data_IF_244620080489
#
_entry.id   IF_244620080489
#
_cell.length_a   1.000
_cell.length_b   1.000
_cell.length_c   1.000
_cell.angle_alpha   90.00
_cell.angle_beta   90.00
_cell.angle_gamma   90.00
#
_symmetry.space_group_name_H-M   'P 1'
#
loop_
_entity.id
_entity.type
_entity.pdbx_description
1 polymer ?
#
# COMPACT_ATOMS: atom_id res chain seq x y z
N UNK A 1 31.02 57.56 47.33
CA UNK A 1 31.71 56.29 46.83
C UNK A 1 30.86 55.27 47.32
N UNK A 2 29.91 55.47 48.34
CA UNK A 2 28.80 53.85 48.57
C UNK A 2 27.62 53.67 47.50
N UNK A 3 27.59 54.68 46.69
CA UNK A 3 26.87 54.65 45.70
C UNK A 3 27.01 53.75 44.07
N UNK A 4 28.71 53.78 44.31
CA UNK A 4 28.57 53.13 42.60
C UNK A 4 30.00 51.82 43.31
N UNK A 5 29.94 51.29 44.70
CA UNK A 5 29.93 50.15 45.40
C UNK A 5 29.13 49.17 45.06
N UNK A 6 27.89 49.55 45.31
CA UNK A 6 26.71 48.85 44.90
C UNK A 6 26.54 48.62 43.50
N UNK A 7 26.58 49.32 42.57
CA UNK A 7 26.55 49.45 40.99
C UNK A 7 27.49 48.25 41.08
N UNK A 8 28.82 48.07 41.14
CA UNK A 8 29.73 47.66 41.00
C UNK A 8 29.57 45.94 41.27
N UNK A 9 28.94 45.53 42.86
CA UNK A 9 28.14 44.58 43.00
C UNK A 9 27.43 43.60 42.46
N UNK A 10 26.16 44.45 41.96
CA UNK A 10 24.79 44.34 40.66
C UNK A 10 25.22 43.96 39.74
N UNK A 11 26.59 44.74 39.24
CA UNK A 11 27.22 44.22 38.10
C UNK A 11 28.23 42.82 38.15
N UNK A 12 28.51 43.01 39.05
CA UNK A 12 29.17 41.47 39.37
C UNK A 12 28.54 40.01 39.41
N UNK A 13 26.82 40.34 40.18
CA UNK A 13 25.87 39.17 39.95
C UNK A 13 25.54 38.95 39.10
N UNK A 14 25.17 40.24 38.13
CA UNK A 14 24.46 40.02 36.54
C UNK A 14 25.59 39.48 35.65
N UNK A 15 26.86 39.17 36.13
CA UNK A 15 27.61 38.73 35.18
C UNK A 15 28.12 37.25 35.32
N UNK A 16 27.61 37.06 37.45
CA UNK A 16 27.64 35.84 37.48
C UNK A 16 26.87 34.63 37.16
N UNK A 17 25.25 35.58 37.33
CA UNK A 17 24.11 34.62 36.66
C UNK A 17 24.28 34.31 35.48
N UNK A 18 24.99 35.31 34.29
CA UNK A 18 25.26 34.88 32.46
C UNK A 18 25.78 33.73 32.81
N UNK A 19 27.08 33.57 33.56
CA UNK A 19 28.02 32.63 33.45
C UNK A 19 27.50 31.25 33.74
N UNK A 20 26.87 31.36 34.91
CA UNK A 20 26.00 30.23 35.88
C UNK A 20 24.89 29.96 34.23
N UNK A 21 24.12 30.74 34.13
CA UNK A 21 23.16 30.37 33.36
C UNK A 21 23.82 29.83 31.73
N UNK A 22 25.11 30.24 31.19
CA UNK A 22 25.68 29.89 29.96
C UNK A 22 26.05 28.71 30.49
N UNK A 23 26.57 28.15 31.46
CA UNK A 23 27.04 26.99 31.84
C UNK A 23 26.29 25.99 32.06
N UNK A 24 25.06 26.51 32.82
CA UNK A 24 24.08 25.11 32.45
C UNK A 24 23.32 24.84 31.33
N UNK A 25 23.20 26.03 30.54
CA UNK A 25 22.85 25.74 28.96
C UNK A 25 23.70 25.07 28.27
N UNK A 26 25.21 25.04 28.41
CA UNK A 26 25.90 24.30 28.16
C UNK A 26 26.48 22.91 28.49
N UNK A 27 26.23 22.86 29.55
CA UNK A 27 25.59 21.48 30.25
C UNK A 27 24.12 20.61 29.65
N UNK A 28 23.68 21.51 30.01
CA UNK A 28 21.93 20.82 29.32
C UNK A 28 22.49 20.55 27.89
N UNK A 29 23.46 21.03 27.09
CA UNK A 29 23.39 21.09 25.77
C UNK A 29 24.44 19.77 25.62
N UNK A 30 25.52 19.11 26.09
CA UNK A 30 26.62 18.27 26.92
C UNK A 30 25.92 16.91 26.95
N UNK A 31 24.64 16.79 27.60
CA UNK A 31 24.03 15.41 28.66
C UNK A 31 23.22 15.00 27.09
N UNK A 32 23.23 15.24 25.96
CA UNK A 32 22.41 14.25 25.19
C UNK A 32 23.59 13.97 24.58
N UNK A 33 23.91 12.13 25.82
CA UNK A 33 24.55 11.32 24.69
C UNK A 33 22.84 11.16 24.02
N UNK A 34 23.44 11.10 22.16
CA UNK A 34 23.02 10.83 21.54
C UNK A 34 22.74 9.06 21.35
N UNK A 35 22.31 8.27 21.99
CA UNK A 35 22.00 6.83 22.04
C UNK A 35 21.99 6.81 20.95
N UNK A 36 22.69 5.98 19.61
CA UNK A 36 23.09 5.70 18.56
C UNK A 36 21.66 5.29 18.39
N UNK A 37 21.12 6.31 17.20
CA UNK A 37 19.66 5.40 16.54
C UNK A 37 19.97 4.46 16.12
N UNK A 38 18.48 3.38 16.68
CA UNK A 38 18.24 2.50 16.34
C UNK A 38 18.44 2.44 14.89
N UNK A 39 18.23 1.10 13.81
CA UNK A 39 18.41 1.38 12.54
C UNK A 39 18.30 0.08 12.04
N UNK A 40 17.88 -0.38 11.41
CA UNK A 40 17.33 -1.54 10.61
C UNK A 40 16.87 -1.04 8.81
N UNK A 41 17.74 -2.33 8.38
CA UNK A 41 17.28 -2.25 6.99
C UNK A 41 15.45 -3.20 6.38
N UNK A 42 15.05 -2.40 5.55
CA UNK A 42 13.77 -2.98 4.55
C UNK A 42 13.93 -3.48 3.20
N UNK A 43 13.38 -4.45 2.66
CA UNK A 43 13.44 -4.64 1.52
C UNK A 43 11.69 -3.60 1.05
N UNK A 44 11.53 -3.50 -0.06
CA UNK A 44 10.12 -2.97 -0.62
C UNK A 44 10.08 -2.69 -2.37
N UNK A 45 8.91 -2.92 -2.68
CA UNK A 45 8.91 -3.15 -3.78
C UNK A 45 7.57 -1.63 -4.14
N UNK A 46 7.46 -1.43 -2.80
CA UNK A 46 6.67 -0.11 -3.04
C UNK A 46 7.74 1.14 -3.55
N UNK A 47 6.95 2.11 -4.21
CA UNK A 47 7.11 2.88 -4.73
C UNK A 47 8.22 3.83 -3.67
N UNK A 48 8.61 4.65 -3.98
CA UNK A 48 10.28 5.21 -2.81
C UNK A 48 9.39 6.55 -1.64
N UNK A 49 8.03 6.87 -2.76
CA UNK A 49 7.51 8.10 -1.80
C UNK A 49 6.73 7.63 -0.99
N UNK A 50 6.03 6.31 -0.98
CA UNK A 50 5.42 5.71 0.08
C UNK A 50 6.81 5.37 1.46
N UNK A 51 7.69 4.16 1.04
CA UNK A 51 8.34 4.06 1.54
C UNK A 51 8.93 5.23 2.82
N UNK A 52 9.03 6.46 1.95
CA UNK A 52 10.23 7.94 2.69
C UNK A 52 9.35 8.09 3.07
N UNK A 53 8.01 8.11 2.89
CA UNK A 53 6.71 8.74 3.96
C UNK A 53 6.27 7.75 5.33
N UNK A 54 6.84 7.11 5.45
CA UNK A 54 6.55 5.76 6.58
C UNK A 54 7.95 5.85 7.31
N UNK A 55 9.13 5.61 6.85
CA UNK A 55 9.92 6.06 7.20
C UNK A 55 10.34 7.35 8.23
N UNK A 56 10.37 7.98 7.56
CA UNK A 56 9.86 9.50 7.68
C UNK A 56 8.85 9.35 9.44
N UNK A 57 8.04 9.46 9.10
CA UNK A 57 6.84 9.37 10.32
C UNK A 57 7.18 8.44 11.29
N UNK A 58 7.63 7.76 11.14
CA UNK A 58 8.29 6.19 12.15
C UNK A 58 9.69 6.75 13.13
N UNK A 59 10.59 7.61 12.16
CA UNK A 59 11.53 8.04 12.98
C UNK A 59 11.27 9.19 13.83
N UNK A 60 10.19 9.81 13.33
CA UNK A 60 9.47 11.21 14.00
C UNK A 60 9.21 10.78 15.42
N UNK A 61 8.37 9.56 15.27
CA UNK A 61 8.04 8.93 16.63
C UNK A 61 8.23 8.23 17.70
N UNK A 62 8.92 7.23 16.74
CA UNK A 62 10.02 6.13 17.63
C UNK A 62 11.73 6.60 18.15
N UNK A 63 12.15 7.37 16.92
CA UNK A 63 13.66 7.72 16.83
C UNK A 63 14.07 6.41 16.42
N UNK A 64 13.45 5.62 15.71
CA UNK A 64 14.04 4.39 15.00
C UNK A 64 14.27 4.14 13.65
N UNK A 65 15.38 4.62 13.04
CA UNK A 65 15.60 4.35 11.53
C UNK A 65 15.26 3.47 10.78
N UNK A 66 14.62 3.60 9.69
CA UNK A 66 13.89 2.61 8.87
C UNK A 66 14.86 2.59 7.29
N UNK A 67 15.89 1.74 7.13
CA UNK A 67 16.39 2.26 6.01
C UNK A 67 16.17 1.20 4.58
N UNK A 68 14.61 1.70 3.88
CA UNK A 68 14.79 1.22 3.04
C UNK A 68 15.17 1.08 1.81
N UNK A 69 15.27 -0.01 1.18
CA UNK A 69 15.72 -0.21 0.16
C UNK A 69 14.94 -0.95 -1.00
N UNK A 70 14.47 -0.13 -2.45
CA UNK A 70 13.64 -0.02 -3.20
C UNK A 70 13.99 -1.28 -4.30
N UNK A 71 13.25 -2.30 -4.74
CA UNK A 71 13.93 -3.21 -5.73
C UNK A 71 12.45 -3.90 -6.23
N UNK A 72 12.71 -4.37 -7.45
CA UNK A 72 11.60 -5.25 -8.21
C UNK A 72 11.53 -6.57 -6.87
N UNK A 73 10.19 -7.04 -7.62
CA UNK A 73 10.03 -8.77 -6.60
C UNK A 73 11.31 -9.93 -6.98
N UNK A 74 11.46 -9.65 -8.00
CA UNK A 74 12.85 -10.66 -8.31
C UNK A 74 13.89 -10.36 -7.79
N UNK A 75 14.09 -9.09 -7.86
CA UNK A 75 15.43 -8.65 -7.07
C UNK A 75 15.45 -8.42 -5.14
N UNK A 76 13.92 -8.42 -4.68
CA UNK A 76 13.72 -8.91 -3.34
C UNK A 76 14.33 -10.41 -3.49
N UNK A 77 13.49 -11.39 -3.95
CA UNK A 77 13.35 -13.06 -3.71
C UNK A 77 15.08 -13.38 -4.21
N UNK A 78 15.75 -12.96 -4.85
CA UNK A 78 17.43 -12.72 -5.39
C UNK A 78 17.86 -12.31 -4.03
N UNK A 79 17.84 -11.61 -3.52
CA UNK A 79 18.62 -10.92 -2.02
C UNK A 79 18.37 -11.31 -0.86
N UNK A 80 16.84 -11.87 -0.32
CA UNK A 80 16.74 -13.06 0.30
C UNK A 80 17.09 -14.18 0.36
N UNK A 81 17.40 -14.91 -1.04
CA UNK A 81 18.16 -15.98 -0.98
C UNK A 81 19.56 -15.66 -0.84
N UNK A 82 20.07 -15.03 -1.17
CA UNK A 82 21.56 -14.56 -0.75
C UNK A 82 22.04 -14.32 0.03
N UNK A 83 21.01 -13.66 1.27
CA UNK A 83 21.07 -13.63 2.45
C UNK A 83 20.77 -15.06 3.89
N UNK A 84 19.89 -16.05 2.53
CA UNK A 84 19.19 -17.30 3.36
C UNK A 84 20.47 -18.05 3.23
N UNK A 85 21.72 -18.01 2.10
CA UNK A 85 22.73 -18.55 2.48
C UNK A 85 24.22 -18.04 2.71
N UNK A 86 23.79 -17.16 3.36
CA UNK A 86 24.79 -16.20 3.89
C UNK A 86 25.53 -16.57 5.01
N UNK A 87 26.80 -16.66 5.67
CA UNK A 87 27.23 -16.89 6.86
C UNK A 87 26.80 -15.85 8.07
N UNK A 88 26.95 -14.28 7.19
CA UNK A 88 26.76 -12.91 7.83
C UNK A 88 25.62 -12.50 8.22
N UNK A 89 24.86 -11.96 9.30
CA UNK A 89 24.05 -11.47 9.32
C UNK A 89 23.83 -10.07 9.06
N UNK A 90 24.59 -9.41 7.87
CA UNK A 90 24.07 -8.12 7.54
C UNK A 90 23.22 -7.84 6.41
N UNK A 91 22.08 -7.88 6.80
CA UNK A 91 21.01 -8.12 5.88
C UNK A 91 19.40 -7.23 6.31
N UNK A 92 18.64 -7.22 5.70
CA UNK A 92 17.11 -6.83 5.85
C UNK A 92 16.66 -7.71 6.99
N UNK A 93 15.89 -7.03 8.05
CA UNK A 93 15.12 -8.18 8.47
C UNK A 93 13.70 -7.94 8.23
N UNK A 94 13.25 -6.77 7.46
CA UNK A 94 12.21 -6.46 7.08
C UNK A 94 11.62 -6.49 5.52
N UNK A 95 10.76 -7.44 4.59
CA UNK A 95 10.12 -7.48 3.77
C UNK A 95 8.35 -6.75 3.71
N UNK A 96 8.59 -5.60 2.95
CA UNK A 96 7.02 -4.66 2.79
C UNK A 96 6.95 -4.81 1.01
N UNK A 97 5.87 -5.43 1.10
CA UNK A 97 5.43 -6.20 -0.37
C UNK A 97 4.17 -6.48 -0.69
N UNK A 98 4.23 -6.66 -2.11
CA UNK A 98 2.91 -7.49 -2.58
C UNK A 98 2.59 -8.64 -2.04
N UNK A 99 1.06 -9.26 -2.08
CA UNK A 99 0.95 -11.02 -1.04
C UNK A 99 2.04 -11.77 -2.05
N UNK A 100 1.67 -11.79 -3.60
CA UNK A 100 2.94 -12.80 -4.28
C UNK A 100 3.85 -12.71 -4.11
N UNK A 101 5.14 -11.54 -3.47
CA UNK A 101 6.14 -11.49 -3.41
C UNK A 101 6.57 -12.40 -2.10
N UNK A 102 5.37 -12.13 -1.02
CA UNK A 102 5.48 -12.43 0.52
C UNK A 102 5.15 -14.17 0.47
N UNK A 103 4.10 -14.63 -0.54
CA UNK A 103 3.76 -15.89 -0.89
C UNK A 103 5.10 -16.74 -1.30
N UNK A 104 5.54 -16.44 -2.09
CA UNK A 104 6.90 -16.71 -2.80
C UNK A 104 8.30 -17.13 -1.65
N UNK A 105 8.21 -16.48 -1.05
CA UNK A 105 8.97 -15.83 -0.02
C UNK A 105 9.29 -16.61 1.00
N UNK A 106 7.70 -16.84 1.85
CA UNK A 106 7.51 -17.87 2.47
C UNK A 106 7.67 -19.24 2.01
N UNK A 107 7.05 -19.72 0.63
CA UNK A 107 7.40 -21.03 0.31
C UNK A 107 9.00 -21.49 0.60
N UNK A 108 9.84 -20.60 -0.02
CA UNK A 108 11.24 -20.71 -0.03
C UNK A 108 11.83 -20.45 1.09
N UNK A 109 11.28 -20.68 2.01
CA UNK A 109 11.75 -20.25 3.61
C UNK A 109 12.75 -19.04 4.01
N UNK A 110 12.37 -18.23 3.36
CA UNK A 110 12.93 -16.75 3.09
C UNK A 110 12.77 -15.64 4.61
N UNK A 111 11.28 -16.16 5.00
CA UNK A 111 10.54 -15.29 6.14
C UNK A 111 10.61 -15.98 7.18
N UNK A 112 10.65 -15.80 8.34
CA UNK A 112 10.16 -16.12 9.56
C UNK A 112 9.47 -15.90 10.36
N UNK A 113 7.82 -17.18 11.36
CA UNK A 113 6.88 -16.18 11.80
C UNK A 113 6.99 -15.73 12.83
N UNK A 114 6.28 -14.57 12.27
CA UNK A 114 5.58 -13.20 13.34
C UNK A 114 4.59 -13.28 14.30
N UNK A 115 4.33 -13.63 15.43
CA UNK A 115 2.50 -13.24 16.07
C UNK A 115 2.90 -12.20 16.50
N UNK A 116 1.64 -11.24 16.44
CA UNK A 116 1.47 -10.06 17.14
C UNK A 116 -0.40 -9.69 17.83
N UNK A 117 -0.40 -9.04 19.03
CA UNK A 117 -1.55 -8.99 19.04
C UNK A 117 -2.66 -7.96 17.43
N UNK A 118 -1.71 -7.07 17.49
CA UNK A 118 -2.40 -5.96 16.24
C UNK A 118 -2.33 -7.31 14.74
N UNK A 119 -1.27 -7.99 14.46
CA UNK A 119 -1.04 -9.13 13.34
C UNK A 119 -3.06 -10.23 13.50
N UNK A 120 -2.95 -10.56 14.67
CA UNK A 120 -3.77 -11.43 15.26
C UNK A 120 -5.37 -10.93 15.33
N UNK A 121 -5.66 -9.82 14.83
CA UNK A 121 -6.83 -8.62 14.42
C UNK A 121 -7.33 -8.52 13.20
N UNK A 122 -6.01 -8.84 12.43
CA UNK A 122 -5.86 -8.98 10.44
C UNK A 122 -6.87 -10.30 10.34
N UNK A 123 -7.57 -10.36 9.34
CA UNK A 123 -8.56 -11.29 8.88
C UNK A 123 -7.80 -12.12 8.52
N UNK A 124 -8.74 -13.52 8.31
CA UNK A 124 -7.00 -14.60 7.59
C UNK A 124 -7.20 -14.64 5.98
N UNK A 125 -7.51 -14.14 5.95
CA UNK A 125 -8.04 -13.22 3.95
C UNK A 125 -6.48 -12.87 3.80
N UNK A 126 -6.27 -11.91 4.74
CA UNK A 126 -5.31 -10.31 4.50
C UNK A 126 -3.97 -11.39 5.30
N UNK A 127 -3.66 -12.46 5.57
CA UNK A 127 -2.56 -12.92 6.35
C UNK A 127 -2.30 -14.54 5.74
N UNK A 128 -1.26 -14.58 5.95
CA UNK A 128 -0.73 -15.96 5.54
C UNK A 128 -1.08 -17.34 6.36
N UNK A 129 -1.17 -18.70 6.39
CA UNK A 129 -2.25 -19.05 7.31
C UNK A 129 -0.77 -19.69 8.35
N UNK A 130 0.12 -19.42 8.30
CA UNK A 130 1.60 -19.84 9.57
C UNK A 130 1.97 -18.76 10.04
N UNK A 131 1.46 -17.47 9.47
CA UNK A 131 2.23 -16.51 10.02
C UNK A 131 3.65 -15.75 9.37
N UNK A 132 4.09 -16.28 8.41
CA UNK A 132 4.69 -15.51 7.61
C UNK A 132 4.76 -13.90 7.11
N UNK A 133 3.68 -13.89 6.60
CA UNK A 133 3.73 -12.63 6.76
C UNK A 133 2.24 -12.31 6.87
N UNK A 134 1.62 -10.82 7.23
CA UNK A 134 0.78 -10.22 7.79
C UNK A 134 0.23 -8.97 6.61
N UNK A 135 -0.62 -8.95 6.10
CA UNK A 135 -0.94 -8.21 5.37
C UNK A 135 -1.52 -6.47 5.91
N UNK A 136 -1.04 -5.57 5.92
CA UNK A 136 -1.02 -3.98 6.51
C UNK A 136 -2.16 -3.46 5.56
N UNK A 137 -2.09 -3.37 4.12
CA UNK A 137 -2.66 -2.81 3.35
C UNK A 137 -3.51 -3.48 2.17
N UNK A 138 -5.12 -2.87 1.60
CA UNK A 138 -5.32 -3.33 -0.10
C UNK A 138 -5.70 -2.82 -0.73
N UNK A 139 -5.68 -2.66 -1.70
CA UNK A 139 -6.10 -1.46 -2.64
C UNK A 139 -7.27 -2.35 -3.77
N UNK A 140 -8.16 -2.29 -3.53
CA UNK A 140 -9.20 -3.03 -4.26
C UNK A 140 -9.76 -2.59 -5.55
N UNK A 141 -10.05 -2.92 -6.82
CA UNK A 141 -10.43 -2.69 -7.49
C UNK A 141 -12.01 -2.11 -8.06
N UNK A 142 -12.47 -1.15 -8.30
CA UNK A 142 -13.64 -0.41 -8.34
C UNK A 142 -14.53 0.12 -8.98
N UNK A 143 -15.50 1.09 -9.44
CA UNK A 143 -15.74 1.09 -10.65
C UNK A 143 -15.82 2.53 -10.01
N UNK A 144 -15.31 4.07 -10.84
CA UNK A 144 -15.21 5.06 -10.66
C UNK A 144 -15.92 6.01 -11.42
N UNK A 145 -17.37 6.45 -10.77
CA UNK A 145 -18.36 6.61 -12.06
C UNK A 145 -18.52 8.10 -12.16
N UNK A 146 -18.43 8.87 -13.09
CA UNK A 146 -19.18 10.16 -13.44
C UNK A 146 -20.14 10.48 -12.91
N UNK A 147 -20.67 11.33 -12.22
CA UNK A 147 -21.54 12.27 -11.53
C UNK A 147 -22.36 12.45 -12.04
N UNK A 148 -22.14 12.71 -13.80
CA UNK A 148 -23.22 13.83 -14.26
C UNK A 148 -23.87 12.22 -15.08
N UNK A 149 -23.01 11.59 -15.65
CA UNK A 149 -23.77 10.05 -16.00
C UNK A 149 -24.65 9.99 -15.02
N UNK A 150 -24.50 9.62 -13.45
CA UNK A 150 -25.47 9.44 -12.36
C UNK A 150 -26.75 10.11 -12.27
N UNK A 151 -26.68 11.22 -13.01
CA UNK A 151 -28.10 11.89 -12.88
C UNK A 151 -28.98 11.60 -13.93
N UNK A 152 -28.08 11.12 -14.91
CA UNK A 152 -29.30 10.72 -16.17
C UNK A 152 -29.51 9.23 -16.66
N UNK A 153 -28.89 8.22 -15.37
CA UNK A 153 -29.15 6.98 -15.33
C UNK A 153 -29.36 6.72 -14.20
N UNK A 154 -30.49 6.00 -13.98
CA UNK A 154 -31.17 4.98 -12.49
C UNK A 154 -30.43 3.51 -12.60
N UNK A 155 -30.06 2.91 -13.42
CA UNK A 155 -29.72 1.79 -13.10
C UNK A 155 -28.09 1.78 -13.44
N UNK A 156 -27.75 1.69 -12.67
CA UNK A 156 -26.32 2.08 -12.24
C UNK A 156 -25.84 0.35 -12.09
N UNK A 157 -24.42 0.20 -12.99
CA UNK A 157 -23.98 -1.40 -12.31
C UNK A 157 -22.97 -1.22 -11.60
N UNK A 158 -23.33 -1.88 -10.79
CA UNK A 158 -22.97 -2.06 -9.30
C UNK A 158 -22.27 -3.73 -9.04
N UNK A 159 -22.15 -4.72 -10.08
CA UNK A 159 -21.37 -5.79 -9.97
C UNK A 159 -21.01 -6.27 -11.59
N UNK A 160 -19.82 -7.20 -11.85
CA UNK A 160 -19.20 -7.15 -13.14
C UNK A 160 -20.41 -7.77 -14.35
N UNK A 161 -21.33 -8.64 -13.50
CA UNK A 161 -22.16 -9.33 -14.30
C UNK A 161 -22.88 -7.61 -14.94
N UNK A 162 -23.55 -7.29 -14.26
CA UNK A 162 -24.54 -6.05 -14.64
C UNK A 162 -23.86 -4.96 -15.50
N UNK A 163 -22.48 -4.73 -15.36
CA UNK A 163 -21.57 -4.00 -15.93
C UNK A 163 -21.71 -4.68 -17.56
N UNK A 164 -21.16 -6.14 -17.78
CA UNK A 164 -21.34 -6.85 -18.69
C UNK A 164 -22.41 -6.97 -19.67
N UNK A 165 -23.66 -6.09 -18.90
CA UNK A 165 -25.12 -6.40 -20.10
C UNK A 165 -25.47 -4.92 -20.32
N UNK A 166 -24.30 -3.79 -19.87
CA UNK A 166 -24.50 -2.61 -20.30
C UNK A 166 -23.92 -2.65 -21.90
N UNK A 167 -25.17 -1.74 -22.91
CA UNK A 167 -24.69 -1.36 -24.05
C UNK A 167 -24.33 0.01 -24.10
N UNK A 168 -24.36 1.24 -23.92
CA UNK A 168 -24.31 2.76 -24.05
C UNK A 168 -23.51 3.16 -23.44
N UNK A 169 -22.71 2.78 -22.65
CA UNK A 169 -21.71 3.33 -21.49
C UNK A 169 -20.67 3.03 -21.56
N UNK A 170 -19.88 4.37 -21.98
CA UNK A 170 -18.43 4.37 -22.06
C UNK A 170 -17.57 4.36 -20.88
N UNK A 171 -16.37 3.39 -21.35
CA UNK A 171 -15.54 2.40 -20.41
C UNK A 171 -14.16 3.03 -20.45
N UNK A 172 -13.68 3.20 -19.20
CA UNK A 172 -12.12 3.57 -19.69
C UNK A 172 -11.66 2.88 -18.39
N UNK A 173 -10.34 1.86 -19.02
CA UNK A 173 -9.40 0.69 -17.74
C UNK A 173 -8.22 0.93 -18.21
N UNK A 174 -7.26 0.40 -17.17
CA UNK A 174 -6.11 0.39 -17.76
C UNK A 174 -5.73 -1.15 -18.04
N UNK A 175 -4.79 -0.92 -18.76
CA UNK A 175 -4.11 -2.14 -19.88
C UNK A 175 -3.89 -3.18 -19.15
N UNK A 176 -4.14 -4.67 -19.23
CA UNK A 176 -3.79 -5.37 -18.17
C UNK A 176 -2.21 -5.89 -18.56
N UNK A 177 -1.72 -5.17 -19.63
CA UNK A 177 0.01 -5.74 -19.73
C UNK A 177 0.31 -4.18 -18.88
N UNK A 178 0.06 -3.52 -19.08
CA UNK A 178 0.35 -2.13 -18.47
C UNK A 178 0.80 -2.16 -17.16
N UNK A 179 0.18 -3.06 -15.86
CA UNK A 179 0.45 -2.37 -15.03
C UNK A 179 -0.15 -3.90 -14.09
N UNK A 180 0.26 -4.29 -12.68
CA UNK A 180 0.18 -5.45 -12.10
C UNK A 180 -1.43 -5.48 -11.47
N UNK A 181 -1.45 -4.35 -10.96
CA UNK A 181 -2.60 -4.43 -10.25
C UNK A 181 -3.99 -4.25 -11.68
N UNK A 182 -4.26 -3.94 -12.77
CA UNK A 182 -4.82 -4.21 -13.39
C UNK A 182 -4.62 -5.56 -14.14
N UNK A 183 -3.87 -6.30 -14.81
CA UNK A 183 -3.56 -7.95 -14.83
C UNK A 183 -4.18 -9.05 -14.11
N UNK A 184 -3.56 -8.57 -12.36
CA UNK A 184 -4.16 -9.12 -11.24
C UNK A 184 -5.92 -9.15 -10.86
N UNK A 185 -6.38 -8.31 -11.90
CA UNK A 185 -7.58 -8.25 -11.95
C UNK A 185 -8.21 -9.41 -12.97
N UNK A 186 -7.91 -9.38 -14.02
CA UNK A 186 -8.09 -10.79 -14.92
C UNK A 186 -7.33 -11.97 -14.25
N UNK A 187 -6.56 -12.32 -13.43
CA UNK A 187 -6.23 -13.45 -13.00
C UNK A 187 -7.25 -13.78 -11.87
N UNK A 188 -7.25 -12.61 -11.01
CA UNK A 188 -8.37 -12.66 -10.12
C UNK A 188 -9.97 -13.46 -10.49
N UNK A 189 -10.66 -12.85 -11.46
CA UNK A 189 -11.73 -12.99 -12.37
C UNK A 189 -11.90 -14.08 -12.84
N UNK A 190 -10.48 -14.97 -13.68
CA UNK A 190 -10.46 -16.14 -13.94
C UNK A 190 -10.32 -17.39 -12.69
N UNK A 191 -9.61 -17.25 -11.55
CA UNK A 191 -9.50 -17.94 -10.37
C UNK A 191 -11.02 -18.44 -9.51
N UNK A 192 -11.70 -16.94 -9.82
CA UNK A 192 -13.13 -16.75 -8.90
C UNK A 192 -13.97 -17.72 -9.72
N UNK A 193 -14.31 -17.41 -11.51
CA UNK A 193 -15.57 -17.44 -12.38
C UNK A 193 -15.12 -18.37 -13.01
N UNK A 194 -13.58 -18.94 -13.22
CA UNK A 194 -12.66 -20.18 -14.33
C UNK A 194 -12.43 -19.04 -15.30
N UNK A 195 -11.76 -19.59 -16.23
CA UNK A 195 -11.45 -18.85 -17.32
C UNK A 195 -12.64 -18.38 -18.20
N UNK A 196 -12.93 -19.40 -18.81
CA UNK A 196 -14.56 -19.41 -19.79
C UNK A 196 -15.22 -18.19 -19.42
N UNK A 197 -15.49 -18.34 -18.12
CA UNK A 197 -16.71 -17.12 -17.34
C UNK A 197 -16.39 -15.71 -17.65
N UNK A 198 -14.48 -15.74 -17.05
CA UNK A 198 -14.25 -14.60 -17.12
C UNK A 198 -13.78 -13.85 -18.37
N UNK A 199 -13.77 -14.51 -19.30
CA UNK A 199 -13.42 -14.22 -20.65
C UNK A 199 -15.00 -13.64 -21.33
N UNK A 200 -15.73 -14.42 -21.04
CA UNK A 200 -17.42 -14.32 -21.44
C UNK A 200 -17.62 -12.48 -20.66
N UNK A 201 -17.19 -12.56 -19.91
CA UNK A 201 -17.73 -10.92 -18.63
C UNK A 201 -16.83 -10.04 -19.69
N UNK A 202 -15.85 -10.27 -19.77
CA UNK A 202 -14.79 -9.34 -20.72
C UNK A 202 -15.37 -9.28 -21.84
N UNK A 203 -15.65 -10.34 -22.99
CA UNK A 203 -15.98 -9.92 -24.26
C UNK A 203 -17.64 -8.98 -23.91
N UNK A 204 -18.23 -9.48 -23.24
CA UNK A 204 -19.57 -8.26 -23.29
C UNK A 204 -18.97 -7.03 -22.76
N UNK A 205 -18.59 -6.60 -21.92
CA UNK A 205 -17.84 -5.21 -21.46
C UNK A 205 -16.93 -4.72 -22.60
N UNK A 206 -15.78 -5.44 -23.10
CA UNK A 206 -15.00 -4.68 -24.62
C UNK A 206 -16.03 -4.25 -25.42
N UNK A 207 -16.68 -4.07 -25.87
CA UNK A 207 -17.13 -2.97 -27.09
C UNK A 207 -17.67 -1.98 -26.50
N UNK A 208 -17.67 -1.01 -25.27
CA UNK A 208 -17.73 -0.08 -24.30
C UNK A 208 -16.37 0.22 -23.54
N UNK A 209 -15.47 -0.31 -24.29
CA UNK A 209 -14.01 0.14 -23.64
C UNK A 209 -13.59 1.63 -24.29
N UNK A 210 -13.87 2.39 -24.34
CA UNK A 210 -13.41 3.55 -25.15
C UNK A 210 -11.60 3.40 -25.43
N UNK A 211 -10.77 3.02 -24.39
CA UNK A 211 -9.53 2.84 -23.97
C UNK A 211 -9.10 2.37 -23.51
N UNK A 212 -8.13 1.47 -23.99
CA UNK A 212 -6.71 1.05 -22.41
C UNK A 212 -5.86 1.81 -21.94
N UNK A 213 -5.62 2.21 -20.85
CA UNK A 213 -4.71 3.36 -20.64
C UNK A 213 -3.42 2.57 -19.93
N UNK A 214 -2.17 3.46 -20.32
CA UNK A 214 -1.16 2.64 -19.92
C UNK A 214 -0.59 2.90 -18.08
N UNK A 215 -1.50 3.97 -17.41
CA UNK A 215 -1.09 4.19 -16.43
C UNK A 215 -2.60 4.36 -15.01
N UNK A 216 -2.53 3.77 -14.16
CA UNK A 216 -3.37 3.57 -13.28
C UNK A 216 -4.48 5.07 -12.81
N UNK A 217 -3.97 5.99 -12.95
CA UNK A 217 -4.75 7.24 -12.93
C UNK A 217 -5.68 7.82 -14.28
N UNK A 218 -5.17 7.14 -15.23
CA UNK A 218 -5.59 7.99 -16.46
C UNK A 218 -7.07 7.31 -16.90
N UNK A 219 -7.72 6.32 -16.32
CA UNK A 219 -9.54 6.05 -16.36
C UNK A 219 -9.82 7.11 -15.62
N UNK A 220 -9.10 6.87 -14.17
CA UNK A 220 -10.39 8.03 -13.17
C UNK A 220 -10.37 9.25 -13.56
N UNK A 221 -9.28 9.49 -13.93
CA UNK A 221 -9.29 11.14 -15.00
C UNK A 221 -9.85 11.70 -15.58
N UNK A 222 -10.50 10.43 -16.48
CA UNK A 222 -11.05 10.25 -17.66
C UNK A 222 -12.59 10.13 -17.83
N UNK A 223 -12.76 9.69 -16.03
CA UNK A 223 -13.79 9.70 -16.06
C UNK A 223 -14.76 10.75 -14.82
N UNK A 224 -13.83 11.78 -14.39
CA UNK A 224 -13.80 13.31 -13.70
C UNK A 224 -13.75 14.09 -14.40
N UNK A 225 -13.18 13.71 -15.87
CA UNK A 225 -13.68 14.62 -16.90
C UNK A 225 -14.77 14.62 -17.86
N UNK A 226 -15.56 13.37 -17.56
CA UNK A 226 -16.83 12.84 -18.49
C UNK A 226 -16.58 12.73 -19.95
N UNK A 227 -15.27 12.02 -20.14
CA UNK A 227 -14.48 11.78 -21.49
C UNK A 227 -15.41 10.18 -21.26
N UNK A 228 -15.29 9.53 -20.22
CA UNK A 228 -15.79 8.25 -19.98
C UNK A 228 -16.94 8.23 -19.19
N UNK A 229 -18.27 7.58 -18.97
CA UNK A 229 -18.77 7.59 -17.87
C UNK A 229 -18.65 6.53 -16.62
N UNK A 230 -17.74 5.69 -16.59
CA UNK A 230 -17.09 4.41 -15.64
C UNK A 230 -15.88 4.16 -16.01
N UNK A 231 -15.03 4.41 -15.05
CA UNK A 231 -13.54 3.81 -14.84
C UNK A 231 -13.34 2.78 -14.09
N UNK A 232 -13.06 1.43 -14.40
CA UNK A 232 -12.72 0.40 -13.69
C UNK A 232 -11.24 0.57 -13.32
N UNK A 233 -10.84 1.07 -12.23
CA UNK A 233 -9.79 1.77 -11.54
C UNK A 233 -9.35 1.12 -10.17
N UNK A 234 -8.13 1.40 -9.59
CA UNK A 234 -7.64 1.17 -8.42
C UNK A 234 -8.19 1.76 -7.44
N UNK A 235 -8.96 1.74 -6.00
CA UNK A 235 -9.57 2.59 -5.05
C UNK A 235 -8.38 3.41 -5.32
N UNK A 236 -7.28 3.10 -4.45
CA UNK A 236 -6.32 4.32 -4.32
C UNK A 236 -6.45 5.86 -5.56
N UNK A 237 -6.24 5.46 -6.28
CA UNK A 237 -5.80 6.82 -7.04
C UNK A 237 -7.49 7.36 -7.57
N UNK A 238 -8.73 6.18 -7.35
CA UNK A 238 -9.98 7.01 -7.74
C UNK A 238 -10.61 7.77 -6.25
N UNK A 239 -9.92 7.76 -5.11
CA UNK A 239 -9.97 8.42 -4.02
C UNK A 239 -9.17 10.11 -4.15
N UNK A 240 -8.32 9.85 -5.02
CA UNK A 240 -6.64 10.85 -4.77
C UNK A 240 -7.81 11.79 -5.86
N UNK A 241 -8.33 11.73 -6.66
CA UNK A 241 -9.34 12.21 -7.94
C UNK A 241 -10.55 13.12 -7.02
N UNK A 242 -11.14 11.91 -6.10
CA UNK A 242 -12.45 12.52 -5.56
C UNK A 242 -11.85 13.40 -4.34
N UNK A 243 -10.47 13.47 -3.93
CA UNK A 243 -10.25 14.48 -3.02
C UNK A 243 -9.78 15.45 -3.78
N UNK A 244 -9.62 15.96 -4.63
CA UNK A 244 -9.28 16.87 -5.41
C UNK A 244 -10.50 17.14 -6.44
N UNK A 245 -11.41 16.78 -5.84
CA UNK A 245 -12.99 17.60 -5.96
C UNK A 245 -13.50 17.06 -7.45
N UNK A 246 -13.02 15.77 -8.36
CA UNK A 246 -13.21 15.57 -8.81
C UNK A 246 -14.88 15.08 -9.14
N UNK A 247 -15.73 15.37 -9.83
CA UNK A 247 -17.20 14.74 -9.91
C UNK A 247 -17.46 13.13 -10.28
N UNK A 248 -16.53 12.12 -9.39
CA UNK A 248 -16.35 10.84 -8.74
C UNK A 248 -17.11 10.53 -8.20
N UNK A 249 -18.06 9.62 -8.28
CA UNK A 249 -18.57 8.37 -7.38
C UNK A 249 -17.92 6.73 -7.20
N UNK A 250 -17.65 6.43 -6.22
CA UNK A 250 -17.29 5.13 -5.73
C UNK A 250 -18.48 4.37 -5.87
N UNK A 251 -18.43 3.54 -6.73
CA UNK A 251 -19.20 1.91 -6.32
C UNK A 251 -18.19 0.70 -6.16
N UNK A 252 -18.62 0.04 -5.26
CA UNK A 252 -17.82 -1.38 -5.14
C UNK A 252 -18.73 -2.13 -5.68
N UNK A 253 -17.75 -3.25 -6.31
CA UNK A 253 -18.63 -4.52 -7.39
C UNK A 253 -19.32 -5.43 -5.84
N UNK A 254 -20.34 -5.31 -5.90
CA UNK A 254 -21.41 -6.11 -5.00
C UNK A 254 -21.19 -7.79 -5.48
N UNK A 255 -20.61 -8.36 -6.38
CA UNK A 255 -20.10 -9.69 -6.96
C UNK A 255 -18.85 -9.76 -6.66
N UNK A 256 -18.11 -9.04 -5.96
CA UNK A 256 -16.41 -9.26 -5.54
C UNK A 256 -15.93 -8.56 -6.19
N UNK A 257 -14.42 -8.11 -5.94
CA UNK A 257 -13.37 -7.68 -7.13
C UNK A 257 -12.11 -8.61 -6.41
N UNK A 258 -11.10 -7.90 -7.22
CA UNK A 258 -9.51 -7.97 -7.16
C UNK A 258 -9.02 -6.73 -5.87
N UNK A 259 -7.92 -7.02 -5.71
CA UNK A 259 -7.15 -5.82 -4.67
C UNK A 259 -5.84 -6.44 -4.68
N UNK A 260 -4.99 -5.31 -4.86
CA UNK A 260 -3.72 -5.28 -4.40
C UNK A 260 -3.47 -5.74 -2.92
N UNK A 261 -2.74 -6.38 -2.41
CA UNK A 261 -2.59 -6.89 -1.00
C UNK A 261 -1.34 -6.70 -0.35
N UNK A 262 -0.75 -5.46 0.23
CA UNK A 262 0.83 -5.44 0.38
C UNK A 262 0.33 -5.61 2.44
N UNK A 263 1.54 -5.92 2.25
CA UNK A 263 1.79 -6.78 3.40
C UNK A 263 3.62 -7.01 3.95
N UNK A 264 3.96 -7.21 5.04
CA UNK A 264 4.87 -7.69 5.59
C UNK A 264 5.51 -8.49 6.15
N UNK A 265 6.58 -9.30 6.01
CA UNK A 265 7.15 -10.16 6.58
C UNK A 265 8.43 -9.93 7.12
N UNK A 266 8.54 -11.06 8.31
CA UNK A 266 9.48 -10.40 9.28
C UNK A 266 11.27 -11.33 8.03
N UNK A 267 12.86 -10.78 7.78
CA UNK A 267 13.53 -11.46 6.83
C UNK A 267 13.87 -13.13 7.83
N UNK A 268 14.29 -13.84 7.34
CA UNK A 268 15.38 -15.11 8.07
C UNK A 268 16.45 -14.49 7.78
N UNK A 269 17.33 -15.16 8.99
CA UNK A 269 18.62 -14.55 9.14
C UNK A 269 18.87 -13.05 9.37
N UNK A 270 18.03 -11.88 9.72
CA UNK A 270 17.98 -11.21 10.79
C UNK A 270 18.58 -11.31 11.45
N UNK A 271 19.56 -10.30 12.17
CA UNK A 271 20.04 -10.14 13.51
C UNK A 271 18.97 -9.90 14.69
N UNK A 272 18.85 -10.40 15.53
CA UNK A 272 17.90 -10.77 16.62
C UNK A 272 17.79 -9.16 17.39
N UNK A 273 18.62 -8.18 16.99
CA UNK A 273 18.22 -6.69 17.24
C UNK A 273 17.34 -6.02 15.97
N UNK A 274 17.83 -6.59 14.91
CA UNK A 274 17.11 -5.83 13.85
C UNK A 274 15.51 -6.66 13.45
N UNK A 275 15.56 -7.81 13.54
CA UNK A 275 14.21 -8.67 13.74
C UNK A 275 13.50 -8.00 14.56
N UNK A 276 13.78 -7.79 15.75
CA UNK A 276 12.87 -7.14 16.92
C UNK A 276 12.23 -5.68 16.32
N UNK A 277 13.17 -4.45 16.04
CA UNK A 277 12.84 -3.60 15.49
C UNK A 277 12.20 -3.73 14.39
N UNK A 278 12.30 -4.25 13.13
CA UNK A 278 11.32 -4.36 12.38
C UNK A 278 9.71 -5.21 12.61
N UNK A 279 9.82 -5.80 13.54
CA UNK A 279 8.62 -6.97 14.35
C UNK A 279 7.74 -5.48 14.80
N UNK A 280 8.33 -4.29 15.81
CA UNK A 280 7.90 -3.33 16.06
C UNK A 280 7.55 -2.24 15.31
N UNK A 281 8.01 -2.44 14.12
CA UNK A 281 7.15 -1.59 12.71
C UNK A 281 6.43 -1.99 11.96
N UNK A 282 6.39 -3.62 11.60
CA UNK A 282 5.58 -3.94 11.52
C UNK A 282 4.23 -4.04 12.11
N UNK A 283 4.05 -4.17 13.62
CA UNK A 283 2.86 -3.62 13.97
C UNK A 283 2.38 -1.89 14.27
N UNK A 284 3.42 -0.89 14.32
CA UNK A 284 3.45 0.50 13.53
C UNK A 284 2.27 0.29 12.24
N UNK A 285 2.91 -0.32 11.33
CA UNK A 285 2.27 0.41 9.94
C UNK A 285 0.81 -0.59 10.16
N UNK A 286 0.49 -1.56 11.35
CA UNK A 286 -1.16 -1.54 11.43
C UNK A 286 -2.03 -0.40 12.18
N UNK A 287 -1.53 0.68 12.45
CA UNK A 287 -2.18 1.57 13.40
C UNK A 287 -2.53 2.68 12.60
N UNK A 288 -3.54 3.41 13.17
CA UNK A 288 -3.91 5.21 12.25
C UNK A 288 -2.31 5.85 12.22
N UNK A 289 -1.54 5.98 12.56
CA UNK A 289 -0.22 6.82 12.67
C UNK A 289 0.14 6.75 11.31
N UNK A 290 0.55 5.17 10.64
CA UNK A 290 0.77 4.81 9.37
C UNK A 290 -0.50 5.36 8.53
N UNK A 291 -1.63 4.92 9.07
CA UNK A 291 -2.25 5.63 7.93
C UNK A 291 -2.22 7.14 7.66
N UNK A 292 -2.02 7.30 8.63
CA UNK A 292 -2.31 9.75 8.46
C UNK A 292 -0.78 9.47 7.67
N UNK A 293 0.22 8.80 8.08
CA UNK A 293 1.46 9.06 7.30
C UNK A 293 1.14 9.55 5.65
N UNK A 294 0.51 7.91 5.31
CA UNK A 294 0.27 7.93 3.97
C UNK A 294 -0.61 8.97 3.55
N UNK A 295 -2.13 9.23 3.95
CA UNK A 295 -2.74 10.67 3.42
C UNK A 295 -2.46 11.70 3.00
N UNK A 296 -1.22 12.39 4.16
CA UNK A 296 -0.70 13.27 4.07
C UNK A 296 0.46 13.43 2.97
N UNK A 297 0.54 12.26 2.26
CA UNK A 297 1.04 12.17 0.98
C UNK A 297 0.41 11.82 -0.10
N UNK A 298 -0.96 11.65 0.36
CA UNK A 298 -2.10 11.31 -0.81
C UNK A 298 -2.21 10.08 -1.57
N UNK A 299 -1.25 8.88 -0.49
CA UNK A 299 -1.62 7.81 -0.68
C UNK A 299 -2.72 6.93 0.20
N UNK A 300 -3.94 6.56 -0.75
CA UNK A 300 -5.45 6.44 -0.04
C UNK A 300 -5.35 4.69 -0.01
N UNK A 301 -4.28 4.19 0.67
CA UNK A 301 -4.67 2.57 0.56
C UNK A 301 -5.45 1.99 1.69
N UNK A 302 -6.36 1.09 1.79
CA UNK A 302 -7.04 0.42 2.90
C UNK A 302 -6.15 0.20 4.02
N UNK A 303 -6.49 -0.14 5.14
CA UNK A 303 -5.97 -0.82 6.40
C UNK A 303 -7.06 -1.93 6.50
N UNK A 304 -5.99 -2.63 6.69
CA UNK A 304 -6.36 -4.33 7.05
C UNK A 304 -7.08 -4.63 8.35
N UNK A 305 -6.54 -3.73 9.34
CA UNK A 305 -6.46 -4.10 10.56
C UNK A 305 -8.02 -3.08 11.03
N UNK A 306 -8.85 -3.69 11.70
CA UNK A 306 -9.90 -3.30 11.74
C UNK A 306 -10.70 -2.57 12.67
N UNK A 307 -9.44 -2.64 14.01
CA UNK A 307 -9.22 -1.82 15.02
C UNK A 307 -9.06 0.12 14.52
N UNK A 308 -8.44 0.00 13.60
CA UNK A 308 -8.70 1.48 13.58
C UNK A 308 -9.51 2.41 13.04
N UNK A 309 -10.05 3.59 12.72
CA UNK A 309 -10.52 4.41 12.47
C UNK A 309 -10.91 4.45 11.47
N UNK A 310 -9.38 4.78 10.27
CA UNK A 310 -9.49 4.67 8.96
C UNK A 310 -10.37 3.36 8.55
N UNK A 311 -10.08 1.93 8.92
CA UNK A 311 -10.92 0.63 8.44
C UNK A 311 -12.46 1.02 9.01
N UNK A 312 -12.59 1.49 10.08
CA UNK A 312 -13.98 1.82 10.01
C UNK A 312 -14.56 2.60 9.35
N UNK A 313 -13.59 3.48 8.85
CA UNK A 313 -14.77 4.57 7.82
C UNK A 313 -15.21 3.84 6.43
N UNK A 314 -14.87 2.59 6.25
CA UNK A 314 -15.27 1.60 5.23
C UNK A 314 -15.87 0.59 5.42
N UNK A 315 -16.08 0.31 6.63
CA UNK A 315 -16.66 -1.15 7.23
C UNK A 315 -18.19 -0.91 6.44
N UNK A 316 -19.22 -0.11 6.34
CA UNK A 316 -19.98 0.44 5.85
C UNK A 316 -19.79 0.04 4.44
N UNK A 317 -19.33 0.31 3.32
CA UNK A 317 -19.14 0.33 2.16
C UNK A 317 -19.12 -1.63 1.42
N UNK A 318 -19.30 -2.33 2.33
CA UNK A 318 -19.06 -3.67 2.29
C UNK A 318 -18.15 -4.38 0.85
N UNK A 319 -17.10 -3.77 1.20
CA UNK A 319 -16.02 -4.00 -0.16
C UNK A 319 -16.15 -5.15 0.22
N UNK A 320 -16.20 -6.25 -1.05
CA UNK A 320 -15.75 -7.94 -0.85
C UNK A 320 -14.52 -7.88 -1.96
N UNK A 321 -13.57 -8.86 -1.37
CA UNK A 321 -12.54 -9.55 -2.43
C UNK A 321 -12.99 -10.66 -2.79
N UNK A 322 -12.42 -10.92 -4.17
CA UNK A 322 -12.93 -12.60 -4.60
C UNK A 322 -12.02 -13.39 -3.38
N UNK A 323 -12.82 -14.48 -3.30
CA UNK A 323 -12.62 -15.46 -2.84
C UNK A 323 -11.38 -16.54 -2.99
N UNK A 324 -10.68 -17.02 -4.18
CA UNK A 324 -10.45 -17.74 -4.68
C UNK A 324 -9.11 -17.06 -5.21
N UNK A 325 -7.86 -17.46 -4.93
CA UNK A 325 -6.48 -16.57 -5.30
C UNK A 325 -6.13 -16.36 -6.06
N UNK A 326 -5.43 -16.25 -6.99
CA UNK A 326 -4.99 -16.34 -8.85
C UNK A 326 -3.55 -17.26 -8.38
N UNK A 327 -2.91 -18.36 -8.18
CA UNK A 327 -1.70 -19.18 -8.03
C UNK A 327 -1.65 -19.56 -10.08
N UNK A 328 -0.97 -18.67 -10.38
CA UNK A 328 -0.60 -19.20 -11.86
C UNK A 328 0.87 -18.63 -11.32
N UNK A 329 1.93 -19.48 -12.01
CA UNK A 329 3.33 -19.23 -12.57
C UNK A 329 2.75 -18.47 -13.40
N UNK A 330 4.43 -17.99 -14.10
CA UNK A 330 4.76 -16.72 -15.01
C UNK A 330 4.00 -16.89 -16.07
N UNK A 331 4.56 -18.07 -16.74
CA UNK A 331 4.30 -18.78 -17.89
C UNK A 331 2.59 -19.02 -18.46
N UNK A 332 2.03 -19.60 -16.90
CA UNK A 332 0.55 -19.45 -17.37
C UNK A 332 -0.15 -18.21 -17.25
N UNK A 333 0.59 -16.86 -16.61
CA UNK A 333 -0.02 -15.68 -16.73
C UNK A 333 0.11 -14.83 -18.12
N UNK A 334 0.97 -15.39 -18.71
CA UNK A 334 1.69 -14.70 -20.22
C UNK A 334 0.64 -15.59 -21.04
N UNK A 335 0.15 -16.95 -21.04
CA UNK A 335 -0.46 -17.35 -21.77
C UNK A 335 -2.04 -16.55 -21.68
N UNK A 336 -2.29 -16.61 -20.81
CA UNK A 336 -3.57 -16.01 -20.11
C UNK A 336 -3.95 -14.65 -20.65
N UNK A 337 -3.15 -13.86 -20.52
CA UNK A 337 -2.54 -12.74 -20.98
C UNK A 337 -2.62 -12.44 -22.89
N UNK A 338 -2.14 -13.33 -23.42
CA UNK A 338 -2.03 -13.81 -24.65
C UNK A 338 -3.54 -14.29 -25.10
N UNK A 339 -4.10 -15.10 -24.46
CA UNK A 339 -5.52 -15.54 -24.83
C UNK A 339 -6.86 -14.25 -24.99
N UNK A 340 -6.05 -13.94 -24.02
CA UNK A 340 -6.84 -12.13 -23.60
C UNK A 340 -7.17 -11.34 -24.79
N UNK A 341 -5.72 -11.12 -25.43
CA UNK A 341 -5.87 -10.20 -26.39
C UNK A 341 -6.59 -10.52 -27.27
N UNK A 342 -6.18 -11.54 -27.97
CA UNK A 342 -6.69 -12.44 -28.95
C UNK A 342 -8.38 -12.97 -28.81
N UNK A 343 -8.89 -13.18 -27.90
CA UNK A 343 -10.06 -13.98 -27.70
C UNK A 343 -11.25 -12.81 -27.22
N UNK A 344 -10.20 -11.59 -26.49
CA UNK A 344 -11.35 -10.40 -25.71
C UNK A 344 -11.02 -9.47 -26.77
N UNK A 345 -9.70 -8.68 -26.46
CA UNK A 345 -9.34 -7.42 -26.68
C UNK A 345 -9.93 -6.73 -28.41
N UNK A 346 -9.21 -8.02 -29.54
CA UNK A 346 -8.82 -8.36 -30.56
C UNK A 346 -9.93 -9.10 -31.51
N UNK A 347 -10.98 -9.27 -30.68
CA UNK A 347 -11.97 -10.47 -30.93
C UNK A 347 -12.55 -10.00 -32.05
N UNK A 348 -12.59 -9.99 -32.97
CA UNK A 348 -13.56 -9.92 -34.95
C UNK A 348 -14.38 -10.66 -34.87
N UNK A 349 -15.87 -10.45 -34.51
CA UNK A 349 -16.78 -11.30 -34.62
C UNK A 349 -17.15 -11.91 -36.66
#
# INVERSE_FOLDING_TARGET
>A
MKRYALFIVMAALLVMMIAVGSAYLSSASRGEERHPMQEFTAYTSLPAEISASLAEAYESEYNIRVHFIQLSSEQILKRLREQSDAEQNTNAALVLADRELLDRAAVAGYLVPYISEKGDQVAESFRHPNRYWTGVWYDPIVFAVNQDYLRTHLDLPNSWQMLAQQHDIRIGTTDFMAADASSNLLYSMIAEYGEQRAFEIWRRIQPNIMQYSKYLHTPVRQAGMGEVDLSVAVLSETLRYVHDDYPIRVLYPVDGTSAVIYGTGIAFRASERDAHAAEVFADWLLTDEAQIALAQRRFYLLTTNPMTLSYQMFAGKNISIFRHRPYFSKEEKDILLDRWIKEVRFYEE
#
